data_IF_237906787269
#
_entry.id   IF_237906787269
#
_cell.length_a   1.000
_cell.length_b   1.000
_cell.length_c   1.000
_cell.angle_alpha   90.00
_cell.angle_beta   90.00
_cell.angle_gamma   90.00
#
_symmetry.space_group_name_H-M   'P 1'
#
loop_
_entity.id
_entity.type
_entity.pdbx_description
1 polymer ?
#
# COMPACT_ATOMS: atom_id res chain seq x y z
N UNK A 1 -27.55 -22.66 6.88
CA UNK A 1 -26.30 -21.85 6.10
C UNK A 1 -26.38 -20.38 6.25
N UNK A 2 -25.66 -19.59 6.96
CA UNK A 2 -25.46 -18.37 7.38
C UNK A 2 -24.43 -17.79 6.51
N UNK A 3 -24.96 -16.94 5.35
CA UNK A 3 -23.89 -16.21 4.74
C UNK A 3 -22.40 -15.67 5.27
N UNK A 4 -21.50 -15.83 4.56
CA UNK A 4 -20.06 -15.44 5.55
C UNK A 4 -20.71 -13.80 5.21
N UNK A 5 -19.74 -13.48 6.31
CA UNK A 5 -19.87 -11.86 7.08
C UNK A 5 -19.44 -10.87 5.77
N UNK A 6 -18.67 -11.13 4.49
CA UNK A 6 -18.33 -10.21 3.71
C UNK A 6 -19.34 -10.61 2.54
N UNK A 7 -19.97 -11.40 2.70
CA UNK A 7 -21.27 -11.38 1.63
C UNK A 7 -22.33 -10.55 2.24
N UNK A 8 -22.44 -10.46 3.58
CA UNK A 8 -23.66 -9.58 4.54
C UNK A 8 -23.24 -8.61 4.34
N UNK A 9 -22.44 -7.55 4.40
CA UNK A 9 -21.21 -6.37 4.34
C UNK A 9 -21.94 -5.94 2.90
N UNK A 10 -21.45 -6.78 1.73
CA UNK A 10 -21.80 -6.73 0.30
C UNK A 10 -23.29 -6.22 -0.11
N UNK A 11 -24.05 -7.10 0.83
CA UNK A 11 -25.99 -7.12 0.63
C UNK A 11 -25.86 -5.53 1.05
N UNK A 12 -25.81 -5.75 2.49
CA UNK A 12 -26.03 -4.11 2.92
C UNK A 12 -25.46 -3.05 2.58
N UNK A 13 -24.29 -2.79 1.35
CA UNK A 13 -23.77 -1.92 1.07
C UNK A 13 -25.01 -1.67 -0.24
N UNK A 14 -25.39 -2.72 -1.09
CA UNK A 14 -26.26 -2.67 -2.26
C UNK A 14 -27.97 -2.49 -2.39
N UNK A 15 -28.19 -2.86 -0.37
CA UNK A 15 -29.09 -2.61 -0.14
C UNK A 15 -29.34 -0.89 -0.39
N UNK A 16 -28.47 -0.86 0.59
CA UNK A 16 -28.40 1.00 1.11
C UNK A 16 -28.46 1.88 -0.59
N UNK A 17 -27.40 1.40 -1.25
CA UNK A 17 -27.43 2.41 -2.34
C UNK A 17 -28.81 2.05 -3.28
N UNK A 18 -29.05 0.64 -3.10
CA UNK A 18 -30.40 0.93 -3.93
C UNK A 18 -31.49 1.96 -3.33
N UNK A 19 -31.64 1.46 -1.94
CA UNK A 19 -32.51 2.37 -1.00
C UNK A 19 -32.74 3.78 -1.55
N UNK A 20 -31.10 3.94 -1.05
CA UNK A 20 -30.97 6.08 -1.58
C UNK A 20 -31.15 6.55 -2.81
N UNK A 21 -31.29 5.20 -4.00
CA UNK A 21 -31.20 5.94 -5.40
C UNK A 21 -32.77 5.52 -5.76
N UNK A 22 -33.62 4.91 -5.01
CA UNK A 22 -35.15 4.98 -4.80
C UNK A 22 -36.08 5.96 -4.33
N UNK A 23 -35.40 6.14 -3.32
CA UNK A 23 -35.67 7.78 -2.75
C UNK A 23 -35.46 8.84 -3.08
N UNK A 24 -34.37 8.57 -3.98
CA UNK A 24 -33.72 10.20 -4.88
C UNK A 24 -34.94 10.11 -6.23
N UNK A 25 -34.85 9.05 -6.59
CA UNK A 25 -35.71 8.72 -7.77
C UNK A 25 -37.08 9.38 -7.07
N UNK A 26 -37.57 9.10 -6.45
CA UNK A 26 -39.27 9.29 -6.13
C UNK A 26 -39.14 10.92 -5.52
N UNK A 27 -38.39 11.25 -5.05
CA UNK A 27 -38.45 12.65 -4.53
C UNK A 27 -38.32 13.53 -5.58
N UNK A 28 -37.40 13.50 -6.84
CA UNK A 28 -37.41 13.69 -8.00
C UNK A 28 -38.21 13.54 -8.85
N UNK A 29 -38.91 12.77 -9.27
CA UNK A 29 -40.41 12.58 -9.89
C UNK A 29 -41.27 12.97 -9.45
N UNK A 30 -41.44 13.20 -7.66
CA UNK A 30 -43.22 13.80 -7.36
C UNK A 30 -42.28 15.62 -7.31
N UNK A 31 -41.72 15.98 -7.59
CA UNK A 31 -40.98 17.72 -8.05
C UNK A 31 -41.59 17.98 -9.31
N UNK A 32 -41.33 16.63 -10.20
CA UNK A 32 -41.01 16.89 -12.09
C UNK A 32 -42.81 16.84 -12.68
N UNK A 33 -43.64 16.01 -12.37
CA UNK A 33 -44.75 15.80 -12.53
C UNK A 33 -45.95 14.88 -12.01
N UNK A 34 -46.00 14.32 -10.67
CA UNK A 34 -46.98 13.91 -9.71
C UNK A 34 -46.25 12.36 -10.04
N UNK A 35 -47.73 11.48 -8.62
CA UNK A 35 -47.42 10.02 -8.18
C UNK A 35 -46.36 9.21 -9.43
N UNK A 36 -47.35 9.35 -10.60
CA UNK A 36 -46.85 8.33 -11.53
C UNK A 36 -45.38 8.64 -12.02
N UNK A 37 -45.02 9.70 -12.87
CA UNK A 37 -43.81 10.08 -12.95
C UNK A 37 -42.99 9.97 -11.70
N UNK A 38 -42.89 9.65 -10.24
CA UNK A 38 -42.27 9.44 -8.90
C UNK A 38 -41.68 7.56 -9.23
N UNK A 39 -42.47 7.27 -9.55
CA UNK A 39 -42.85 5.73 -9.36
C UNK A 39 -42.08 4.93 -10.06
N UNK A 40 -42.14 5.38 -11.76
CA UNK A 40 -41.04 5.02 -12.64
C UNK A 40 -39.55 5.82 -12.34
N UNK A 41 -39.62 7.16 -12.11
CA UNK A 41 -38.13 7.61 -11.50
C UNK A 41 -37.22 6.65 -11.08
N UNK A 42 -38.62 5.91 -9.32
CA UNK A 42 -37.59 5.30 -8.72
C UNK A 42 -37.49 3.85 -9.01
N UNK A 43 -38.64 3.17 -9.71
CA UNK A 43 -38.14 1.96 -10.59
C UNK A 43 -36.59 2.01 -11.44
N UNK A 44 -36.47 3.26 -12.20
CA UNK A 44 -35.50 2.93 -12.90
C UNK A 44 -33.92 3.69 -12.53
N UNK A 45 -34.23 4.27 -11.61
CA UNK A 45 -33.07 4.40 -10.92
C UNK A 45 -32.38 3.30 -9.77
N UNK A 46 -33.64 2.64 -8.99
CA UNK A 46 -33.28 1.59 -8.17
C UNK A 46 -32.93 0.21 -9.00
N UNK A 47 -33.45 -0.02 -10.43
CA UNK A 47 -33.08 -0.75 -11.56
C UNK A 47 -31.55 -0.97 -11.51
N UNK A 48 -31.25 0.63 -12.10
CA UNK A 48 -29.62 1.03 -12.65
C UNK A 48 -28.42 0.86 -11.68
N UNK A 49 -29.07 0.85 -10.27
CA UNK A 49 -28.31 0.55 -9.09
C UNK A 49 -27.87 -0.37 -8.73
N UNK A 50 -28.95 -1.53 -8.96
CA UNK A 50 -28.70 -2.70 -8.69
C UNK A 50 -28.43 -4.05 -10.03
N UNK A 51 -28.26 -2.85 -11.22
CA UNK A 51 -27.68 -3.85 -12.55
C UNK A 51 -26.03 -3.29 -12.40
N UNK A 52 -26.19 -1.93 -12.26
CA UNK A 52 -24.40 -1.68 -11.77
C UNK A 52 -23.85 -2.07 -10.85
N UNK A 53 -24.31 -2.25 -9.63
CA UNK A 53 -23.60 -3.39 -8.77
C UNK A 53 -23.42 -4.42 -8.60
N UNK A 54 -24.37 -5.44 -9.85
CA UNK A 54 -23.56 -6.91 -9.78
C UNK A 54 -22.40 -6.76 -11.39
N UNK A 55 -22.50 -6.06 -11.51
CA UNK A 55 -21.95 -5.87 -13.04
C UNK A 55 -20.36 -5.18 -12.63
N UNK A 56 -20.25 -4.25 -11.47
CA UNK A 56 -19.62 -4.03 -10.64
C UNK A 56 -18.50 -5.16 -9.87
N UNK A 57 -19.48 -5.67 -9.25
CA UNK A 57 -18.87 -7.41 -8.75
C UNK A 57 -18.41 -8.54 -9.69
N UNK A 58 -19.07 -8.27 -10.80
CA UNK A 58 -18.52 -9.15 -11.94
C UNK A 58 -16.79 -8.62 -12.67
N UNK A 59 -16.85 -7.82 -12.71
CA UNK A 59 -15.76 -6.77 -12.63
C UNK A 59 -14.62 -7.01 -11.92
N UNK A 60 -15.02 -5.94 -10.43
CA UNK A 60 -14.08 -6.70 -9.02
C UNK A 60 -13.53 -8.07 -8.92
N UNK A 61 -14.70 -9.24 -9.26
CA UNK A 61 -14.43 -10.39 -9.10
C UNK A 61 -13.21 -10.73 -10.31
N UNK A 62 -13.53 -10.21 -11.24
CA UNK A 62 -12.30 -10.48 -12.29
C UNK A 62 -11.25 -10.39 -12.09
N UNK A 63 -11.40 -9.21 -11.54
CA UNK A 63 -9.60 -8.16 -11.52
C UNK A 63 -8.75 -9.19 -10.61
N UNK A 64 -10.16 -9.31 -8.78
CA UNK A 64 -9.65 -9.93 -7.91
C UNK A 64 -9.25 -11.41 -8.62
N UNK A 65 -8.44 -12.02 -8.89
CA UNK A 65 -7.88 -12.98 -9.23
C UNK A 65 -7.13 -13.34 -8.15
N UNK A 66 -7.10 -14.99 -7.64
CA UNK A 66 -6.06 -14.78 -6.50
C UNK A 66 -4.14 -14.12 -6.85
N UNK A 67 -3.82 -14.02 -8.32
CA UNK A 67 -2.81 -13.05 -8.12
C UNK A 67 -2.88 -12.28 -7.62
N UNK A 68 -4.02 -11.26 -7.17
CA UNK A 68 -3.60 -9.94 -6.41
C UNK A 68 -3.29 -10.18 -5.19
N UNK A 69 -3.42 -10.97 -4.76
CA UNK A 69 -3.11 -11.25 -2.98
C UNK A 69 -1.41 -11.39 -3.00
N UNK A 70 -1.04 -12.73 -3.89
CA UNK A 70 0.54 -12.36 -4.36
C UNK A 70 1.15 -10.94 -4.69
N UNK A 71 0.59 -10.55 -5.77
CA UNK A 71 1.14 -9.31 -5.97
C UNK A 71 1.22 -7.89 -4.96
N UNK A 72 -0.21 -8.40 -3.89
CA UNK A 72 0.30 -7.63 -2.76
C UNK A 72 1.25 -7.51 -2.02
N UNK A 73 1.50 -8.61 -1.80
CA UNK A 73 2.56 -9.18 -1.01
C UNK A 73 3.77 -9.14 -1.22
N UNK A 74 4.11 -9.29 -2.30
CA UNK A 74 5.39 -8.66 -3.27
C UNK A 74 5.22 -7.34 -3.60
N UNK A 75 4.32 -6.84 -3.51
CA UNK A 75 4.63 -5.20 -3.66
C UNK A 75 4.88 -4.34 -2.70
N UNK A 76 4.20 -5.05 -1.13
CA UNK A 76 4.22 -5.02 0.27
C UNK A 76 6.10 -5.31 0.50
N UNK A 77 6.35 -6.31 0.08
CA UNK A 77 7.67 -6.62 0.65
C UNK A 77 8.84 -5.62 -0.13
N UNK A 78 8.59 -5.71 -1.50
CA UNK A 78 9.37 -4.32 -2.14
C UNK A 78 9.25 -3.15 -1.91
N UNK A 79 8.40 -2.77 -1.37
CA UNK A 79 7.62 -1.41 -0.55
C UNK A 79 8.69 -1.13 1.02
N UNK A 80 8.41 -2.16 1.63
CA UNK A 80 9.81 -2.22 2.89
C UNK A 80 11.19 -2.41 2.35
N UNK A 81 11.73 -3.52 1.29
CA UNK A 81 12.98 -2.90 0.60
C UNK A 81 13.20 -1.84 0.08
N UNK A 82 12.56 -1.05 -0.74
CA UNK A 82 13.03 0.37 -0.90
C UNK A 82 12.69 1.10 0.56
N UNK A 83 12.08 1.08 2.06
CA UNK A 83 12.44 1.63 2.77
C UNK A 83 13.48 1.47 3.69
N UNK A 84 13.97 0.12 3.37
CA UNK A 84 15.46 0.20 3.86
C UNK A 84 16.61 0.81 3.39
N UNK A 85 16.18 0.56 2.23
CA UNK A 85 17.40 1.34 1.32
C UNK A 85 17.33 2.83 1.74
N UNK A 86 16.31 3.76 1.53
CA UNK A 86 16.29 4.81 2.22
C UNK A 86 16.61 5.23 3.53
N UNK A 87 16.24 3.99 4.77
CA UNK A 87 16.27 4.65 6.01
C UNK A 87 17.88 4.62 5.93
N UNK A 88 18.61 3.62 5.72
CA UNK A 88 20.07 3.38 5.75
C UNK A 88 20.96 4.53 4.74
N UNK A 89 20.33 4.69 3.72
CA UNK A 89 21.22 5.71 3.28
C UNK A 89 21.00 7.25 4.05
N UNK A 90 19.99 7.12 4.48
CA UNK A 90 19.64 8.31 5.72
C UNK A 90 20.74 8.72 6.98
N UNK A 91 20.90 6.91 7.13
CA UNK A 91 21.90 6.65 8.59
C UNK A 91 23.10 7.03 8.20
N UNK A 92 23.49 6.95 6.88
CA UNK A 92 24.55 7.26 6.24
C UNK A 92 24.91 8.51 6.45
N UNK A 93 24.29 9.13 5.60
CA UNK A 93 24.48 10.83 5.20
C UNK A 93 24.62 11.29 7.19
N UNK A 94 24.49 11.01 7.94
CA UNK A 94 24.23 11.51 9.42
C UNK A 94 25.49 11.16 9.90
N UNK A 95 26.61 9.66 9.86
CA UNK A 95 27.43 9.04 9.89
C UNK A 95 28.54 10.14 8.74
N UNK A 96 28.28 10.69 7.48
CA UNK A 96 29.35 10.99 6.92
C UNK A 96 28.52 12.03 6.62
N UNK A 97 28.65 13.35 7.04
CA UNK A 97 27.84 14.07 6.59
C UNK A 97 28.35 15.27 5.97
N UNK A 98 27.67 16.30 5.00
CA UNK A 98 28.68 17.31 4.09
C UNK A 98 29.36 18.31 4.56
N UNK A 99 28.84 18.52 5.64
CA UNK A 99 29.06 19.75 6.49
C UNK A 99 29.53 19.10 8.01
N UNK A 100 30.39 19.47 8.08
CA UNK A 100 30.77 19.06 9.88
C UNK A 100 29.66 19.79 10.65
N UNK A 101 29.54 18.71 11.93
CA UNK A 101 28.68 19.11 13.07
C UNK A 101 27.16 19.21 12.10
N UNK A 102 27.25 19.55 10.56
CA UNK A 102 25.60 19.24 9.78
C UNK A 102 24.60 18.07 10.74
N UNK A 103 24.92 17.47 11.47
CA UNK A 103 23.81 16.46 11.92
C UNK A 103 24.36 16.14 13.38
N UNK A 104 23.34 16.44 14.50
CA UNK A 104 23.63 16.11 16.21
C UNK A 104 23.64 14.08 16.01
N UNK A 105 24.07 13.98 17.78
CA UNK A 105 24.48 12.51 17.71
C UNK A 105 23.22 12.31 17.95
N UNK A 106 22.12 13.03 18.69
CA UNK A 106 20.49 12.58 18.82
C UNK A 106 20.05 12.25 17.36
N UNK A 107 20.41 13.32 16.23
CA UNK A 107 19.52 12.84 15.19
C UNK A 107 20.73 11.44 14.53
N UNK A 108 21.70 11.77 14.49
CA UNK A 108 22.60 10.37 14.30
C UNK A 108 22.07 8.89 14.73
N UNK A 109 21.95 8.98 15.83
CA UNK A 109 21.15 7.60 16.86
C UNK A 109 19.75 7.28 16.75
N UNK A 110 18.86 8.20 16.22
CA UNK A 110 17.78 8.30 16.15
C UNK A 110 17.77 7.46 14.71
N UNK A 111 18.16 8.25 13.56
CA UNK A 111 18.31 7.37 12.22
C UNK A 111 19.06 5.91 12.03
N UNK A 112 20.04 6.00 13.24
CA UNK A 112 20.42 4.61 13.04
C UNK A 112 19.40 3.47 13.49
N UNK A 113 18.67 3.82 14.86
CA UNK A 113 17.74 2.98 15.24
C UNK A 113 16.70 2.63 14.43
N UNK A 114 16.45 3.48 13.32
CA UNK A 114 15.09 3.77 12.29
C UNK A 114 15.89 2.45 11.00
N UNK A 115 17.02 2.39 10.86
CA UNK A 115 17.87 1.72 9.93
C UNK A 115 17.71 0.24 10.30
N UNK A 116 18.26 0.26 11.77
CA UNK A 116 18.41 -1.44 12.25
C UNK A 116 16.78 -1.81 12.25
N UNK A 117 15.79 -1.14 12.73
CA UNK A 117 14.33 -1.89 13.05
C UNK A 117 13.89 -2.31 11.31
N UNK A 118 14.05 -1.17 10.32
CA UNK A 118 13.34 -1.39 9.68
C UNK A 118 13.77 -3.16 8.68
N UNK A 119 15.45 -2.65 9.09
CA UNK A 119 16.46 -4.15 8.06
C UNK A 119 16.11 -5.10 8.94
N UNK A 120 16.05 -5.02 10.30
CA UNK A 120 15.03 -6.65 11.01
C UNK A 120 13.85 -7.38 10.65
N UNK A 121 13.01 -6.50 9.99
CA UNK A 121 11.38 -7.09 9.38
C UNK A 121 11.72 -7.89 8.93
N UNK A 122 11.00 -9.00 9.85
CA UNK A 122 10.60 -10.57 8.78
C UNK A 122 10.09 -10.84 7.29
N UNK A 123 9.24 -9.92 7.12
CA UNK A 123 8.77 -9.35 5.80
C UNK A 123 9.81 -9.08 4.79
N UNK A 124 11.19 -8.94 4.99
CA UNK A 124 12.36 -8.61 4.05
C UNK A 124 12.54 -10.09 3.66
N UNK A 125 12.65 -9.62 1.70
CA UNK A 125 13.66 -10.88 1.50
C UNK A 125 15.44 -10.95 1.87
N UNK A 126 15.35 -12.58 2.13
CA UNK A 126 16.93 -13.02 3.10
C UNK A 126 18.02 -12.26 2.27
N UNK A 127 18.11 -12.15 0.98
CA UNK A 127 19.18 -11.57 0.22
C UNK A 127 18.82 -9.89 0.90
N UNK A 128 18.09 -9.23 0.81
CA UNK A 128 18.09 -7.49 1.04
C UNK A 128 18.67 -7.46 2.89
N UNK A 129 18.08 -8.44 3.39
CA UNK A 129 18.41 -8.38 4.76
C UNK A 129 19.98 -8.44 5.37
N UNK A 130 20.46 -9.50 4.17
CA UNK A 130 21.45 -9.55 4.46
C UNK A 130 22.86 -8.29 3.92
N UNK A 131 22.49 -8.05 2.74
CA UNK A 131 22.88 -6.82 2.22
C UNK A 131 23.09 -5.29 3.13
N UNK A 132 21.70 -5.37 3.70
CA UNK A 132 21.26 -4.48 4.21
C UNK A 132 21.92 -4.65 5.90
N UNK A 133 22.53 -5.81 6.33
CA UNK A 133 23.51 -6.13 7.85
C UNK A 133 24.65 -6.03 7.56
N UNK A 134 25.18 -6.00 6.08
CA UNK A 134 26.82 -5.62 5.36
C UNK A 134 26.49 -3.93 5.40
N UNK A 135 25.82 -3.31 4.74
CA UNK A 135 25.68 -1.74 4.68
C UNK A 135 25.75 -1.12 5.97
N UNK A 136 24.93 -1.49 7.06
CA UNK A 136 25.05 -1.03 8.15
C UNK A 136 26.08 -1.08 8.92
N UNK A 137 26.66 -2.49 8.91
CA UNK A 137 28.47 -2.90 9.39
C UNK A 137 29.42 -2.05 8.80
N UNK A 138 29.35 -1.62 7.41
CA UNK A 138 30.24 -0.88 6.98
C UNK A 138 30.00 0.55 7.42
N UNK A 139 28.91 1.16 7.94
CA UNK A 139 28.50 2.53 8.17
C UNK A 139 28.70 2.49 9.55
N UNK A 140 28.69 1.78 10.43
CA UNK A 140 28.99 1.89 11.92
C UNK A 140 30.86 2.12 12.26
N UNK A 141 31.59 1.36 11.25
CA UNK A 141 33.09 1.24 11.24
C UNK A 141 33.37 2.60 11.25
N UNK A 142 32.69 3.90 10.56
CA UNK A 142 32.60 5.48 10.31
C UNK A 142 33.73 6.05 9.94
N UNK A 143 35.07 5.15 9.25
CA UNK A 143 36.27 5.01 9.07
C UNK A 143 36.60 5.49 7.82
N UNK A 144 36.02 4.40 6.51
CA UNK A 144 35.90 4.22 5.52
C UNK A 144 34.75 4.97 4.78
N UNK A 145 34.16 5.86 3.85
CA UNK A 145 33.07 6.33 3.32
C UNK A 145 32.80 5.88 1.90
N UNK A 146 34.10 5.51 1.44
CA UNK A 146 33.74 4.79 0.31
C UNK A 146 33.82 3.00 0.42
N UNK A 147 34.25 2.39 1.41
CA UNK A 147 33.66 1.62 1.57
C UNK A 147 32.34 1.09 2.34
N UNK A 148 31.77 2.32 3.07
CA UNK A 148 30.19 2.37 3.09
C UNK A 148 29.32 2.82 1.79
N UNK A 149 29.74 3.07 1.02
CA UNK A 149 29.24 3.22 -0.14
C UNK A 149 29.49 2.40 -1.25
N UNK A 150 30.03 1.67 -1.05
CA UNK A 150 30.62 0.73 -1.85
C UNK A 150 29.47 -0.49 -1.22
N UNK A 151 29.01 -0.78 -0.11
CA UNK A 151 28.25 -1.44 0.58
C UNK A 151 26.81 -1.17 0.50
N UNK A 152 26.45 0.04 0.46
CA UNK A 152 25.15 0.89 0.13
C UNK A 152 24.91 0.88 -1.57
N UNK A 153 25.68 0.54 -2.17
CA UNK A 153 25.52 0.37 -4.11
C UNK A 153 25.28 -1.39 -3.97
N UNK A 154 26.07 -2.22 -2.75
CA UNK A 154 25.67 -3.46 -3.20
C UNK A 154 24.07 -3.53 -2.42
N UNK A 155 23.47 -2.71 -1.42
CA UNK A 155 22.01 -3.08 -1.07
C UNK A 155 21.22 -1.95 -2.44
N UNK A 156 21.59 -1.50 -2.50
CA UNK A 156 20.70 -1.03 -3.97
C UNK A 156 20.83 -1.79 -5.48
N UNK A 157 21.18 -2.96 -5.31
CA UNK A 157 21.48 -3.76 -6.76
C UNK A 157 20.90 -4.86 -5.91
N UNK A 158 20.94 -5.31 -5.17
CA UNK A 158 20.64 -6.35 -4.27
C UNK A 158 18.88 -5.87 -4.06
N UNK A 159 18.60 -4.79 -3.83
CA UNK A 159 16.65 -4.53 -3.82
C UNK A 159 16.40 -4.71 -5.15
N UNK A 160 16.96 -4.19 -5.94
CA UNK A 160 16.85 -4.01 -7.74
C UNK A 160 16.70 -4.92 -8.07
N UNK A 161 17.10 -6.31 -7.68
CA UNK A 161 17.59 -7.45 -8.30
C UNK A 161 16.16 -8.22 -8.03
N UNK A 162 16.69 -8.18 -6.40
CA UNK A 162 15.06 -8.90 -6.06
C UNK A 162 13.67 -8.09 -6.55
N UNK A 163 13.31 -6.81 -7.05
CA UNK A 163 12.19 -6.73 -7.78
C UNK A 163 12.03 -6.72 -9.44
N UNK A 164 13.34 -7.33 -9.93
CA UNK A 164 13.08 -8.09 -11.13
C UNK A 164 13.00 -9.38 -11.27
N UNK A 165 12.84 -10.11 -10.11
CA UNK A 165 12.75 -11.32 -9.61
C UNK A 165 11.45 -12.22 -9.39
N UNK A 166 10.26 -10.70 -9.53
CA UNK A 166 8.66 -11.27 -9.34
C UNK A 166 8.38 -10.20 -10.45
#
# INVERSE_FOLDING_TARGET
>A
MTPPLTARIHLLITLVLVTCAALGGLCSGLLLGGRLMALVAAGAAGLGAWIGSRLARRQIMACVSPGIQTVSADGYAQGIADAVVVSIATYRAAVFPLVPHGVTEEERDARRTLAYRLSAFDALPRPVQLSAAAALEAIDRGTDAKQAEAAMKGLYLTAYEQRLSH
#
